data_IF_229411742925
#
_entry.id   IF_229411742925
#
_cell.length_a   1.000
_cell.length_b   1.000
_cell.length_c   1.000
_cell.angle_alpha   90.00
_cell.angle_beta   90.00
_cell.angle_gamma   90.00
#
_symmetry.space_group_name_H-M   'P 1'
#
loop_
_entity.id
_entity.type
_entity.pdbx_description
1 polymer ?
#
# COMPACT_ATOMS: atom_id res chain seq x y z
N UNK A 1 13.44 -26.42 34.35
CA UNK A 1 11.69 -26.46 34.15
C UNK A 1 11.48 -27.87 33.40
N UNK A 2 10.61 -28.48 33.27
CA UNK A 2 10.30 -29.31 32.21
C UNK A 2 9.75 -28.92 31.15
N UNK A 3 9.23 -29.58 30.16
CA UNK A 3 8.94 -28.76 28.69
C UNK A 3 7.58 -28.05 28.67
N UNK A 4 6.52 -28.50 29.71
CA UNK A 4 5.23 -28.20 29.62
C UNK A 4 5.39 -26.55 30.30
N UNK A 5 6.23 -26.41 31.77
CA UNK A 5 6.87 -25.35 32.53
C UNK A 5 6.96 -23.89 31.47
N UNK A 6 7.69 -24.65 30.52
CA UNK A 6 8.72 -23.65 29.65
C UNK A 6 7.54 -23.17 28.21
N UNK A 7 6.95 -24.54 28.14
CA UNK A 7 5.49 -23.66 26.65
C UNK A 7 4.90 -22.76 27.36
N UNK A 8 4.26 -22.88 28.90
CA UNK A 8 3.67 -22.50 29.87
C UNK A 8 4.35 -20.83 29.94
N UNK A 9 5.82 -20.86 30.35
CA UNK A 9 6.71 -19.67 30.55
C UNK A 9 6.71 -18.37 29.25
N UNK A 10 6.76 -19.34 28.25
CA UNK A 10 7.09 -18.70 26.36
C UNK A 10 5.68 -18.48 26.36
N UNK A 11 4.47 -18.82 26.23
CA UNK A 11 3.30 -17.98 26.58
C UNK A 11 3.10 -16.82 26.96
N UNK A 12 3.71 -16.89 28.34
CA UNK A 12 3.59 -15.70 29.17
C UNK A 12 4.38 -14.39 29.04
N UNK A 13 5.68 -14.99 28.12
CA UNK A 13 6.35 -14.07 27.78
C UNK A 13 5.95 -13.63 26.36
N UNK A 14 5.30 -13.77 26.15
CA UNK A 14 4.37 -13.28 24.46
C UNK A 14 5.39 -13.89 23.09
N UNK A 15 5.86 -15.30 23.51
CA UNK A 15 6.99 -15.94 22.59
C UNK A 15 6.28 -17.18 21.83
N UNK A 16 5.16 -16.75 21.54
CA UNK A 16 3.69 -17.91 20.83
C UNK A 16 4.69 -18.30 19.27
N UNK A 17 5.21 -17.96 19.29
CA UNK A 17 6.22 -18.59 18.01
C UNK A 17 7.18 -19.60 18.15
N UNK A 18 7.97 -19.37 19.35
CA UNK A 18 8.99 -20.40 20.22
C UNK A 18 7.98 -21.38 20.74
N UNK A 19 7.05 -20.76 21.61
CA UNK A 19 6.33 -21.66 21.99
C UNK A 19 5.38 -23.14 20.82
N UNK A 20 5.12 -22.75 19.69
CA UNK A 20 4.66 -23.80 18.82
C UNK A 20 5.57 -24.60 18.41
N UNK A 21 7.19 -24.62 17.95
CA UNK A 21 7.76 -24.64 17.29
C UNK A 21 8.67 -25.64 18.62
N UNK A 22 8.78 -25.20 19.71
CA UNK A 22 9.52 -25.81 20.56
C UNK A 22 9.72 -27.33 20.86
N UNK A 23 9.21 -27.89 20.47
CA UNK A 23 9.01 -29.58 20.31
C UNK A 23 9.92 -30.07 19.32
N UNK A 24 9.78 -29.39 18.15
CA UNK A 24 10.21 -29.91 17.13
C UNK A 24 11.71 -29.70 16.60
N UNK A 25 12.18 -28.36 17.02
CA UNK A 25 13.06 -27.67 17.03
C UNK A 25 13.94 -28.71 17.99
N UNK A 26 13.75 -29.01 18.91
CA UNK A 26 14.15 -29.97 20.38
C UNK A 26 14.56 -31.05 19.46
N UNK A 27 13.14 -32.17 18.90
CA UNK A 27 13.86 -33.14 18.26
C UNK A 27 15.07 -33.04 17.24
N UNK A 28 14.55 -31.52 16.48
CA UNK A 28 15.82 -31.86 15.38
C UNK A 28 17.30 -31.53 15.84
N UNK A 29 17.30 -30.94 16.94
CA UNK A 29 18.18 -30.38 17.87
C UNK A 29 19.23 -31.60 18.35
N UNK A 30 18.02 -32.73 18.57
CA UNK A 30 19.19 -33.89 19.04
C UNK A 30 19.11 -35.07 17.64
N UNK A 31 18.68 -34.79 16.97
CA UNK A 31 18.53 -35.35 15.66
C UNK A 31 20.16 -35.27 14.78
N UNK A 32 20.28 -33.56 14.38
CA UNK A 32 21.26 -32.89 14.40
C UNK A 32 22.44 -32.99 14.91
N UNK A 33 22.57 -33.17 16.19
CA UNK A 33 23.17 -32.20 17.27
C UNK A 33 24.01 -31.10 16.99
N UNK A 34 22.97 -30.14 17.08
CA UNK A 34 22.85 -29.00 17.19
C UNK A 34 23.57 -28.44 18.27
N UNK A 35 24.48 -27.65 18.39
CA UNK A 35 24.81 -27.25 19.34
C UNK A 35 23.66 -26.00 20.38
N UNK A 36 23.86 -25.88 21.25
CA UNK A 36 22.82 -25.18 22.29
C UNK A 36 23.12 -23.48 21.72
N UNK A 37 23.90 -23.28 21.52
CA UNK A 37 23.65 -21.69 20.94
C UNK A 37 22.58 -21.94 19.17
N UNK A 38 22.65 -22.73 18.72
CA UNK A 38 22.17 -22.82 17.02
C UNK A 38 20.56 -23.00 17.50
N UNK A 39 20.86 -24.06 18.34
CA UNK A 39 18.99 -24.28 18.89
C UNK A 39 18.19 -22.81 19.90
N UNK A 40 18.85 -22.23 20.40
CA UNK A 40 18.37 -20.97 20.80
C UNK A 40 17.94 -20.00 19.62
N UNK A 41 19.33 -19.70 18.70
CA UNK A 41 19.36 -18.85 17.53
C UNK A 41 18.29 -19.14 16.60
N UNK A 42 18.10 -20.85 16.35
CA UNK A 42 17.10 -21.16 15.71
C UNK A 42 15.27 -20.63 16.24
N UNK A 43 15.12 -21.06 17.60
CA UNK A 43 13.96 -20.72 18.33
C UNK A 43 13.82 -19.21 18.21
N UNK A 44 14.71 -18.23 18.45
CA UNK A 44 14.59 -16.98 18.46
C UNK A 44 14.12 -16.83 16.86
N UNK A 45 15.16 -17.03 16.01
CA UNK A 45 14.30 -16.76 14.56
C UNK A 45 12.93 -17.41 14.32
N UNK A 46 12.26 -17.83 14.24
CA UNK A 46 11.30 -18.57 14.17
C UNK A 46 10.16 -17.68 15.16
N UNK A 47 10.32 -16.97 16.33
CA UNK A 47 9.72 -16.29 16.69
C UNK A 47 9.64 -14.67 16.61
N UNK A 48 10.94 -14.35 15.55
CA UNK A 48 10.83 -12.93 15.09
C UNK A 48 10.50 -13.40 13.74
N UNK A 49 10.37 -13.93 13.12
CA UNK A 49 9.65 -14.16 11.98
C UNK A 49 8.22 -14.60 12.06
N UNK A 50 7.99 -15.02 12.95
CA UNK A 50 6.47 -15.38 13.20
C UNK A 50 5.99 -14.03 13.55
N UNK A 51 6.20 -13.12 14.32
CA UNK A 51 6.26 -11.49 14.87
C UNK A 51 6.50 -10.97 13.70
N UNK A 52 6.86 -10.86 12.75
CA UNK A 52 7.28 -9.68 11.31
C UNK A 52 6.08 -10.46 10.36
N UNK A 53 5.87 -11.39 10.24
CA UNK A 53 4.35 -12.11 9.70
C UNK A 53 2.90 -11.45 10.43
N UNK A 54 3.10 -11.48 11.57
CA UNK A 54 1.94 -10.95 12.07
C UNK A 54 1.70 -9.12 11.86
N UNK A 55 2.78 -8.96 12.03
CA UNK A 55 2.77 -7.47 11.60
C UNK A 55 2.52 -7.30 10.66
N UNK A 56 3.06 -7.27 9.70
CA UNK A 56 2.81 -7.48 8.33
C UNK A 56 1.15 -7.29 8.16
N UNK A 57 0.71 -8.86 8.26
CA UNK A 57 -0.77 -9.03 7.88
C UNK A 57 -1.30 -8.77 8.85
N UNK A 58 -1.32 -7.60 10.17
CA UNK A 58 -2.45 -6.52 10.95
C UNK A 58 -2.28 -5.73 9.78
N UNK A 59 -1.27 -5.42 9.28
CA UNK A 59 -0.65 -3.56 8.73
C UNK A 59 -1.39 -3.83 7.76
N UNK A 60 -1.74 -4.82 6.46
CA UNK A 60 -1.73 -5.43 5.79
C UNK A 60 -3.53 -4.97 5.35
N UNK A 61 -4.26 -5.76 6.49
CA UNK A 61 -5.42 -6.05 6.61
C UNK A 61 -6.05 -4.22 7.29
N UNK A 62 -5.15 -3.41 8.12
CA UNK A 62 -5.52 -2.31 8.29
C UNK A 62 -4.69 -1.29 7.36
N UNK A 63 -4.83 -1.85 5.90
CA UNK A 63 -4.37 -0.86 4.90
C UNK A 63 -5.67 -0.76 3.89
N UNK A 64 -6.26 -1.80 3.94
CA UNK A 64 -7.66 -1.96 3.03
C UNK A 64 -7.24 -2.19 1.65
N UNK A 65 -6.56 -2.59 1.14
CA UNK A 65 -6.27 -2.65 -0.21
C UNK A 65 -7.64 -2.92 -0.80
N UNK A 66 -8.09 -2.45 -2.52
CA UNK A 66 -9.31 -2.97 -2.95
C UNK A 66 -9.03 -4.58 -3.33
N UNK A 67 -7.60 -4.73 -3.67
CA UNK A 67 -7.50 -6.09 -4.68
C UNK A 67 -5.73 -6.71 -3.54
N UNK A 68 -6.00 -7.46 -2.20
CA UNK A 68 -5.35 -7.62 -1.43
C UNK A 68 -3.93 -8.02 -1.69
N UNK A 69 -4.08 -9.33 -2.76
CA UNK A 69 -3.02 -10.35 -3.08
C UNK A 69 -2.04 -9.50 -4.58
N UNK A 70 -2.40 -7.79 -5.10
CA UNK A 70 -1.74 -7.32 -5.80
C UNK A 70 -0.03 -6.86 -5.54
N UNK A 71 0.86 -7.72 -6.28
CA UNK A 71 2.46 -7.52 -5.65
C UNK A 71 2.88 -6.80 -7.38
N UNK A 72 4.80 -6.88 -7.13
CA UNK A 72 4.96 -6.31 -8.23
C UNK A 72 5.31 -7.62 -9.38
N UNK A 73 5.58 -8.74 -8.22
CA UNK A 73 5.78 -10.16 -8.83
C UNK A 73 4.65 -10.68 -9.95
N UNK A 74 3.51 -10.14 -9.71
CA UNK A 74 2.29 -10.33 -10.66
C UNK A 74 2.04 -9.70 -11.73
N UNK A 75 2.96 -8.24 -11.84
CA UNK A 75 2.81 -7.40 -12.99
C UNK A 75 3.76 -7.69 -13.97
N UNK A 76 2.97 -7.23 -15.33
CA UNK A 76 3.81 -8.04 -16.57
C UNK A 76 3.99 -6.76 -17.21
N UNK A 77 5.37 -6.09 -16.78
CA UNK A 77 6.38 -5.16 -17.35
C UNK A 77 6.77 -5.01 -18.70
N UNK A 78 6.21 -6.03 -19.65
CA UNK A 78 6.15 -6.30 -21.02
C UNK A 78 5.57 -6.01 -21.42
N UNK A 79 4.20 -6.10 -20.93
CA UNK A 79 3.12 -5.68 -22.25
C UNK A 79 3.36 -3.47 -22.07
N UNK A 80 3.74 -3.08 -21.24
CA UNK A 80 4.03 -1.45 -21.51
C UNK A 80 5.31 -1.51 -21.12
N UNK A 81 5.77 -1.67 -22.01
CA UNK A 81 7.65 -1.53 -22.28
C UNK A 81 8.10 0.02 -22.08
N UNK A 82 7.34 0.93 -22.11
CA UNK A 82 7.55 2.46 -22.01
C UNK A 82 7.24 3.12 -20.66
N UNK A 83 6.98 2.31 -19.83
CA UNK A 83 6.91 2.51 -18.58
C UNK A 83 8.02 2.45 -17.85
N UNK A 84 8.52 3.65 -16.81
CA UNK A 84 10.03 3.71 -16.53
C UNK A 84 9.83 2.33 -15.24
N UNK A 85 10.10 1.22 -15.55
CA UNK A 85 10.91 0.06 -14.23
C UNK A 85 11.58 0.74 -13.36
N UNK A 86 12.78 1.35 -13.33
CA UNK A 86 13.54 1.73 -12.75
C UNK A 86 12.88 2.59 -11.73
N UNK A 87 12.06 3.14 -11.79
CA UNK A 87 11.05 4.58 -10.71
C UNK A 87 10.40 3.49 -10.33
N UNK A 88 9.63 2.39 -10.95
CA UNK A 88 8.79 1.44 -10.27
C UNK A 88 9.54 0.74 -9.20
N UNK A 89 10.70 0.38 -9.07
CA UNK A 89 11.37 -0.21 -8.32
C UNK A 89 12.23 0.28 -7.43
N UNK A 90 12.16 1.31 -7.52
CA UNK A 90 12.55 2.47 -6.61
C UNK A 90 11.62 2.63 -5.33
N UNK A 91 10.22 3.24 -6.04
CA UNK A 91 9.54 3.51 -5.37
C UNK A 91 8.90 2.12 -4.48
N UNK A 92 9.13 0.97 -4.97
CA UNK A 92 9.11 -0.26 -4.40
C UNK A 92 9.90 -0.75 -3.44
N UNK A 93 10.85 -0.06 -2.94
CA UNK A 93 12.05 0.10 -1.99
C UNK A 93 11.29 1.23 -0.63
N UNK A 94 10.30 1.87 -0.66
CA UNK A 94 9.12 2.74 0.17
C UNK A 94 10.59 3.94 0.65
N UNK A 95 11.94 4.19 0.03
CA UNK A 95 12.41 5.29 0.27
C UNK A 95 11.84 6.81 0.29
N UNK A 96 10.90 6.73 -0.59
CA UNK A 96 10.62 7.83 -1.34
C UNK A 96 10.03 8.73 0.28
N UNK A 97 8.89 6.76 0.83
CA UNK A 97 8.09 7.32 2.24
C UNK A 97 9.12 7.76 2.89
N UNK A 98 10.46 7.45 3.54
CA UNK A 98 11.52 7.84 4.22
C UNK A 98 11.73 9.02 3.73
N UNK A 99 11.76 9.62 2.86
CA UNK A 99 12.09 11.39 2.70
C UNK A 99 11.32 11.97 2.42
N UNK A 100 9.66 11.18 2.36
CA UNK A 100 8.45 12.17 2.61
C UNK A 100 8.08 13.03 0.93
N UNK A 101 8.49 11.91 0.29
CA UNK A 101 8.18 12.39 -0.98
C UNK A 101 7.13 11.88 -1.36
N UNK A 102 6.34 12.48 -2.50
CA UNK A 102 4.87 12.09 -3.28
C UNK A 102 4.97 11.15 -4.11
N UNK A 103 4.31 10.57 -4.81
CA UNK A 103 3.73 9.96 -6.06
C UNK A 103 2.55 10.31 -6.73
N UNK A 104 3.17 10.27 -7.97
CA UNK A 104 1.75 10.56 -9.16
C UNK A 104 1.46 9.19 -10.53
N UNK A 105 0.64 8.80 -10.25
CA UNK A 105 0.48 8.05 -11.16
C UNK A 105 -0.74 8.38 -12.24
N UNK A 106 -0.23 8.84 -13.65
CA UNK A 106 -1.46 9.35 -14.75
C UNK A 106 -1.31 8.06 -16.04
N UNK A 107 -2.39 8.04 -16.07
CA UNK A 107 -2.63 6.91 -17.54
C UNK A 107 -3.91 6.78 -17.77
N UNK A 108 -4.52 6.26 -18.82
CA UNK A 108 -5.87 5.74 -19.19
C UNK A 108 -6.13 4.82 -18.36
N UNK A 109 -7.72 3.84 -18.16
CA UNK A 109 -7.84 3.40 -17.48
C UNK A 109 -7.43 1.84 -17.85
N UNK A 110 -7.36 0.58 -17.03
CA UNK A 110 -6.51 0.05 -17.25
C UNK A 110 -5.25 -0.29 -18.17
N UNK A 111 -4.25 1.16 -17.01
CA UNK A 111 -2.73 0.50 -17.35
C UNK A 111 -1.93 0.21 -16.61
N UNK A 112 -2.59 -0.47 -15.31
CA UNK A 112 -2.06 -0.61 -14.16
C UNK A 112 -1.56 -0.11 -13.30
N UNK A 113 -2.23 1.28 -12.84
CA UNK A 113 -1.69 2.20 -11.79
C UNK A 113 -2.34 1.81 -10.49
N UNK A 114 -3.81 1.51 -10.37
CA UNK A 114 -4.30 0.71 -9.29
C UNK A 114 -3.23 -0.64 -8.67
N UNK A 115 -2.66 -1.31 -9.56
CA UNK A 115 -2.13 -2.78 -9.71
C UNK A 115 -1.04 -2.25 -8.95
N UNK A 116 -0.13 -1.39 -9.62
CA UNK A 116 1.07 -0.88 -8.67
C UNK A 116 1.19 0.24 -7.53
N UNK A 117 0.19 0.89 -7.39
CA UNK A 117 -0.24 1.99 -6.21
C UNK A 117 -0.35 0.63 -5.13
N UNK A 118 -1.34 -0.52 -5.12
CA UNK A 118 -1.21 -1.14 -4.43
C UNK A 118 -0.36 -2.26 -3.74
N UNK A 119 0.89 -2.66 -4.98
CA UNK A 119 1.74 -3.24 -4.96
C UNK A 119 2.87 -2.60 -4.23
N UNK A 120 3.09 -1.20 -4.74
CA UNK A 120 4.22 -0.50 -3.61
C UNK A 120 3.41 -0.46 -2.11
N UNK A 121 2.07 0.21 -2.07
CA UNK A 121 1.53 0.05 -0.68
C UNK A 121 1.94 -1.15 -0.21
N UNK A 122 1.67 -2.16 -0.51
CA UNK A 122 2.25 -3.82 0.39
C UNK A 122 3.82 -3.67 0.22
N UNK A 123 4.48 -3.37 -0.70
CA UNK A 123 6.28 -3.52 -0.50
C UNK A 123 6.38 -2.55 0.66
N UNK A 124 5.57 -1.75 0.71
CA UNK A 124 5.70 -0.28 2.00
C UNK A 124 5.63 -0.64 3.32
N UNK A 125 4.44 -2.39 3.33
CA UNK A 125 4.26 -2.75 4.71
C UNK A 125 5.32 -3.67 4.85
N UNK A 126 6.36 -4.43 3.87
CA UNK A 126 6.83 -5.18 4.34
C UNK A 126 7.96 -4.32 4.57
N UNK A 127 8.24 -3.15 4.75
CA UNK A 127 9.64 -2.37 4.45
C UNK A 127 9.21 -1.80 6.24
N UNK A 128 7.92 -2.27 6.68
CA UNK A 128 7.45 -1.86 8.25
C UNK A 128 6.59 -0.25 8.70
N UNK A 129 6.45 0.33 6.97
CA UNK A 129 5.32 1.14 6.89
C UNK A 129 4.10 0.49 7.31
N UNK A 130 3.47 1.93 7.81
CA UNK A 130 1.39 1.52 8.11
C UNK A 130 1.29 2.53 6.39
N UNK A 131 0.52 1.85 6.14
CA UNK A 131 -0.14 2.25 4.65
C UNK A 131 -1.28 2.15 4.69
N UNK A 132 -2.53 3.51 4.47
CA UNK A 132 -3.65 3.54 4.79
C UNK A 132 -3.85 4.11 2.99
N UNK A 133 -4.99 2.95 2.37
CA UNK A 133 -5.09 2.81 0.86
C UNK A 133 -7.11 3.43 0.99
N UNK A 134 -7.58 4.44 -0.36
CA UNK A 134 -8.38 4.68 0.11
C UNK A 134 -8.57 4.80 -1.58
N UNK A 135 -9.71 4.67 -2.17
CA UNK A 135 -10.06 5.28 -3.49
C UNK A 135 -10.71 6.43 -3.48
N UNK A 136 -10.45 7.82 -4.23
CA UNK A 136 -10.74 8.72 -4.33
C UNK A 136 -11.94 9.43 -3.78
N UNK A 137 -12.99 8.71 -4.66
CA UNK A 137 -14.55 8.69 -4.14
C UNK A 137 -14.79 8.29 -2.83
N UNK A 138 -14.47 6.99 -2.44
CA UNK A 138 -14.74 6.81 -1.34
C UNK A 138 -13.89 7.65 0.17
N UNK A 139 -12.82 8.57 0.04
CA UNK A 139 -12.38 8.40 0.69
C UNK A 139 -12.66 10.44 0.95
N UNK A 140 -13.36 11.12 -0.21
CA UNK A 140 -14.52 11.95 -0.32
C UNK A 140 -16.03 11.89 0.72
N UNK A 141 -16.08 10.92 -0.05
CA UNK A 141 -17.41 10.49 0.88
C UNK A 141 -17.38 10.48 2.15
N UNK A 142 -16.25 9.64 3.09
CA UNK A 142 -15.98 8.95 4.04
C UNK A 142 -15.36 10.89 5.18
N UNK A 143 -14.94 11.61 4.38
CA UNK A 143 -14.57 12.94 4.98
C UNK A 143 -16.16 13.90 5.15
N UNK A 144 -16.87 13.43 4.17
CA UNK A 144 -18.29 14.30 4.30
C UNK A 144 -19.05 13.36 5.06
N UNK A 145 -19.05 12.39 5.41
CA UNK A 145 -19.69 11.70 6.25
C UNK A 145 -19.43 12.01 7.68
N UNK A 146 -17.98 11.67 7.80
CA UNK A 146 -17.07 12.26 9.39
C UNK A 146 -17.42 13.99 9.52
N UNK A 147 -17.19 14.95 8.57
CA UNK A 147 -18.40 16.12 9.09
C UNK A 147 -19.73 16.44 9.42
N UNK A 148 -20.89 15.45 8.98
CA UNK A 148 -21.60 15.55 9.62
C UNK A 148 -21.86 14.80 10.95
N UNK A 149 -21.04 13.87 11.53
CA UNK A 149 -20.85 13.27 12.56
C UNK A 149 -20.00 14.08 13.65
N UNK A 150 -19.57 15.56 13.07
CA UNK A 150 -18.73 15.78 13.93
C UNK A 150 -16.95 15.27 14.28
N UNK A 151 -17.10 14.26 13.74
CA UNK A 151 -15.67 13.58 13.68
C UNK A 151 -14.36 13.76 12.65
N UNK A 152 -14.76 14.91 11.98
CA UNK A 152 -13.53 15.02 10.66
C UNK A 152 -12.54 15.36 11.00
N UNK A 153 -12.07 15.42 12.35
CA UNK A 153 -11.20 16.16 12.90
C UNK A 153 -10.03 14.84 13.13
N UNK A 154 -10.70 13.94 14.06
CA UNK A 154 -10.13 12.55 14.31
C UNK A 154 -9.73 11.79 12.73
N UNK A 155 -10.93 11.62 12.03
CA UNK A 155 -10.55 11.50 11.18
C UNK A 155 -9.60 11.86 9.73
N UNK A 156 -9.13 13.08 9.52
CA UNK A 156 -8.09 13.67 9.04
C UNK A 156 -6.83 13.34 10.32
N UNK A 157 -6.83 13.42 11.44
CA UNK A 157 -5.65 13.09 12.10
C UNK A 157 -5.28 12.03 11.66
N UNK A 158 -6.69 10.58 11.62
CA UNK A 158 -5.75 9.37 11.42
C UNK A 158 -5.00 9.41 9.90
N UNK A 159 -5.62 9.68 8.99
CA UNK A 159 -4.97 9.88 7.38
C UNK A 159 -3.75 11.11 7.59
N UNK A 160 -3.47 11.77 7.93
CA UNK A 160 -2.46 12.39 8.05
C UNK A 160 -1.43 11.54 9.20
N UNK A 161 -1.66 11.02 10.08
CA UNK A 161 -0.60 10.10 10.41
C UNK A 161 0.04 9.12 9.84
N UNK A 162 -0.48 8.48 8.56
CA UNK A 162 -0.24 7.47 8.24
C UNK A 162 0.95 7.82 7.54
N UNK A 163 2.14 7.32 7.51
CA UNK A 163 3.08 6.91 6.44
C UNK A 163 3.28 7.49 5.06
N UNK A 164 2.30 6.45 4.95
CA UNK A 164 2.11 6.35 3.08
C UNK A 164 0.34 6.50 2.88
N UNK A 165 -0.41 7.22 2.54
CA UNK A 165 -1.38 7.35 1.97
C UNK A 165 -1.96 6.91 0.30
N UNK A 166 -2.31 6.08 0.38
CA UNK A 166 -2.72 6.03 -1.32
C UNK A 166 -4.12 6.19 -1.55
N UNK A 167 -4.33 7.28 -2.71
CA UNK A 167 -5.74 7.92 -2.81
C UNK A 167 -5.46 7.34 -4.81
N UNK A 168 -6.21 6.29 -4.92
CA UNK A 168 -6.41 5.50 -6.20
C UNK A 168 -7.72 6.11 -6.78
N UNK A 169 -7.60 6.14 -8.24
CA UNK A 169 -8.54 5.97 -9.25
C UNK A 169 -9.39 7.72 -9.24
N UNK A 170 -8.60 8.78 -8.91
CA UNK A 170 -9.09 9.89 -9.52
C UNK A 170 -9.45 10.25 -10.41
N UNK A 171 -10.51 10.60 -10.93
CA UNK A 171 -11.51 11.05 -12.06
C UNK A 171 -12.05 10.29 -12.87
N UNK A 172 -12.52 9.01 -12.08
CA UNK A 172 -13.18 7.98 -13.02
C UNK A 172 -15.30 8.54 -12.25
N UNK A 173 -15.03 9.28 -11.20
CA UNK A 173 -16.53 9.13 -10.60
C UNK A 173 -16.90 10.41 -10.23
N UNK A 174 -18.14 10.83 -10.23
CA UNK A 174 -18.29 11.97 -9.88
C UNK A 174 -18.43 12.76 -8.25
N UNK A 175 -17.27 13.59 -7.58
CA UNK A 175 -16.74 13.89 -6.93
C UNK A 175 -18.29 14.80 -5.81
N UNK A 176 -18.00 15.10 -4.69
CA UNK A 176 -18.38 16.04 -3.80
C UNK A 176 -18.00 17.17 -4.07
N UNK A 177 -18.83 18.19 -3.97
CA UNK A 177 -18.38 19.85 -4.18
C UNK A 177 -17.41 20.43 -3.57
N UNK A 178 -17.42 19.81 -2.53
CA UNK A 178 -16.33 20.20 -1.63
C UNK A 178 -14.90 19.11 -1.47
N UNK A 179 -14.69 18.55 -2.08
CA UNK A 179 -13.76 17.14 -2.64
C UNK A 179 -12.09 17.94 -3.01
N UNK A 180 -12.40 19.46 -3.78
CA UNK A 180 -11.26 20.40 -3.30
C UNK A 180 -10.47 20.81 -2.70
N UNK A 181 -11.32 21.15 -1.53
CA UNK A 181 -10.93 22.08 -0.65
C UNK A 181 -10.73 20.47 0.37
N UNK A 182 -11.66 19.60 0.53
CA UNK A 182 -11.04 18.51 1.66
C UNK A 182 -9.72 17.81 0.93
N UNK A 183 -9.49 17.68 -0.33
CA UNK A 183 -8.29 16.79 -0.56
C UNK A 183 -6.97 17.94 -0.97
N UNK A 184 -7.06 19.40 -0.59
CA UNK A 184 -5.94 20.24 -0.94
C UNK A 184 -5.85 20.44 1.24
N UNK A 185 -6.83 20.37 1.46
CA UNK A 185 -6.55 20.07 3.39
C UNK A 185 -5.82 19.19 3.68
N UNK A 186 -6.00 17.93 2.70
CA UNK A 186 -5.51 16.89 3.13
C UNK A 186 -3.93 16.45 2.74
N UNK A 187 -3.60 17.12 1.73
CA UNK A 187 -2.42 17.23 1.36
C UNK A 187 -1.41 18.30 1.45
N UNK A 188 -2.07 19.42 1.76
CA UNK A 188 -1.43 20.48 2.91
C UNK A 188 -1.13 19.87 4.25
N UNK A 189 -2.08 19.27 4.92
CA UNK A 189 -1.58 19.00 5.86
C UNK A 189 -0.31 17.64 6.43
N UNK A 190 -0.15 17.21 4.88
CA UNK A 190 1.16 15.74 5.05
C UNK A 190 1.97 16.57 4.28
N UNK A 191 2.11 17.65 3.67
CA UNK A 191 3.18 18.14 2.71
C UNK A 191 4.47 18.15 3.53
N UNK A 192 5.74 17.75 3.55
CA UNK A 192 6.57 17.32 3.95
C UNK A 192 6.47 16.53 5.25
N UNK A 193 5.71 15.99 5.66
CA UNK A 193 5.34 15.70 6.81
C UNK A 193 5.22 14.10 6.49
N UNK A 194 4.55 13.62 5.56
CA UNK A 194 4.15 12.14 5.60
C UNK A 194 3.89 12.01 3.75
N UNK A 195 4.63 10.70 3.19
CA UNK A 195 3.80 10.64 1.53
C UNK A 195 2.73 10.22 1.26
N UNK A 196 2.15 10.39 -0.08
CA UNK A 196 0.92 10.27 -0.60
C UNK A 196 1.46 10.00 -1.87
N UNK A 197 0.45 8.54 -2.82
CA UNK A 197 0.33 8.36 -3.55
C UNK A 197 -1.02 8.25 -4.34
N UNK A 198 -0.87 8.86 -5.59
CA UNK A 198 -1.59 9.67 -5.84
C UNK A 198 -2.35 8.51 -6.78
N UNK A 199 -3.37 8.35 -8.02
CA UNK A 199 -3.38 7.62 -9.03
C UNK A 199 -4.60 8.28 -9.89
N UNK A 200 -4.18 9.09 -11.25
CA UNK A 200 -5.72 9.79 -12.03
C UNK A 200 -5.49 9.10 -13.14
N UNK A 201 -7.26 9.24 -13.56
CA UNK A 201 -7.23 8.75 -15.06
C UNK A 201 -7.26 9.90 -16.10
N UNK A 202 -6.64 10.86 -15.55
CA UNK A 202 -7.22 12.57 -16.22
C UNK A 202 -6.04 12.83 -16.59
N UNK A 203 -5.23 13.41 -17.17
CA UNK A 203 -3.86 14.40 -16.94
C UNK A 203 -3.93 15.84 -15.61
N UNK A 204 -2.92 16.40 -15.15
CA UNK A 204 -3.29 17.14 -13.85
C UNK A 204 -4.15 18.69 -14.43
N UNK A 205 -4.22 18.67 -16.11
CA UNK A 205 -4.94 20.31 -15.95
C UNK A 205 -6.12 19.71 -16.56
N UNK A 206 -6.49 18.77 -16.21
CA UNK A 206 -8.07 18.72 -16.29
C UNK A 206 -8.79 18.11 -14.85
N UNK A 207 -7.73 18.63 -13.89
CA UNK A 207 -8.12 18.38 -12.10
C UNK A 207 -9.24 19.60 -12.09
N UNK A 208 -9.30 20.83 -12.36
CA UNK A 208 -9.56 21.70 -12.36
C UNK A 208 -10.67 22.02 -12.82
N UNK A 209 -10.99 21.26 -13.87
CA UNK A 209 -12.92 20.79 -14.04
C UNK A 209 -12.89 19.79 -13.44
N UNK A 210 -12.17 18.55 -13.11
CA UNK A 210 -12.90 17.58 -12.39
C UNK A 210 -13.13 18.25 -11.45
N UNK A 211 -11.95 19.02 -10.16
CA UNK A 211 -12.82 19.25 -9.06
C UNK A 211 -13.43 20.30 -8.44
N UNK A 212 -14.22 21.04 -9.70
CA UNK A 212 -14.89 22.33 -9.79
C UNK A 212 -14.49 23.68 -9.42
N UNK A 213 -12.84 23.31 -8.60
CA UNK A 213 -12.15 24.87 -8.49
C UNK A 213 -10.96 24.71 -8.64
N UNK A 214 -10.49 25.58 -9.66
CA UNK A 214 -9.08 25.80 -10.37
C UNK A 214 -8.11 26.33 -9.97
N UNK A 215 -8.23 27.24 -8.58
CA UNK A 215 -7.57 27.69 -7.44
C UNK A 215 -6.93 26.44 -6.67
N UNK A 216 -8.09 25.88 -5.37
CA UNK A 216 -7.68 24.71 -4.87
C UNK A 216 -6.72 23.65 -5.48
N UNK A 217 -6.90 23.63 -7.14
CA UNK A 217 -6.43 22.32 -7.45
C UNK A 217 -4.86 22.62 -7.88
N UNK A 218 -4.93 24.72 -8.20
CA UNK A 218 -3.15 24.68 -8.70
C UNK A 218 -2.63 24.91 -7.01
N UNK A 219 -3.08 25.61 -6.34
CA UNK A 219 -2.37 25.26 -4.80
C UNK A 219 -2.04 23.42 -4.31
N UNK A 220 -3.15 22.63 -4.79
CA UNK A 220 -2.63 21.04 -4.20
C UNK A 220 -1.67 20.82 -5.93
N UNK A 221 -2.00 20.97 -6.95
CA UNK A 221 -0.58 20.28 -7.27
C UNK A 221 0.62 21.09 -7.37
N UNK A 222 0.51 22.21 -7.02
CA UNK A 222 2.09 23.18 -6.82
C UNK A 222 2.81 22.09 -5.39
N UNK A 223 2.00 21.75 -4.31
CA UNK A 223 2.70 21.22 -2.97
C UNK A 223 2.81 19.92 -3.52
N UNK A 224 1.95 19.00 -4.06
CA UNK A 224 1.99 17.56 -4.11
C UNK A 224 3.27 17.58 -5.60
N UNK A 225 3.34 18.44 -6.17
CA UNK A 225 4.46 17.95 -7.39
C UNK A 225 6.03 18.62 -6.87
N UNK A 226 6.07 19.36 -5.95
CA UNK A 226 7.08 19.87 -5.73
C UNK A 226 8.14 18.61 -5.48
N UNK A 227 8.03 17.47 -4.79
CA UNK A 227 8.73 16.51 -4.04
C UNK A 227 7.84 15.26 -5.14
N UNK A 228 7.30 14.92 -6.10
CA UNK A 228 6.59 13.95 -6.70
C UNK A 228 7.06 13.08 -7.80
N UNK A 229 7.55 11.71 -7.45
CA UNK A 229 7.36 11.02 -8.43
C UNK A 229 6.37 10.92 -9.29
N UNK A 230 6.28 10.99 -10.53
CA UNK A 230 5.88 11.28 -11.73
C UNK A 230 5.89 9.94 -12.26
N UNK A 231 4.72 9.18 -12.31
CA UNK A 231 4.81 7.78 -13.49
C UNK A 231 3.83 8.01 -14.44
N UNK A 232 3.98 8.28 -15.79
CA UNK A 232 3.23 7.84 -16.69
C UNK A 232 3.00 6.93 -17.41
N UNK A 233 1.52 5.82 -17.16
CA UNK A 233 1.43 4.46 -17.33
C UNK A 233 1.31 4.41 -19.02
N UNK A 234 1.66 3.30 -19.79
CA UNK A 234 1.76 2.99 -20.95
C UNK A 234 -0.41 3.24 -21.44
N UNK A 235 -0.24 3.26 -23.17
CA UNK A 235 -1.42 3.52 -23.54
C UNK A 235 -2.54 2.82 -23.27
N UNK A 236 -1.93 1.26 -23.03
CA UNK A 236 -2.75 -0.19 -23.57
C UNK A 236 -3.59 -0.71 -21.64
N UNK A 237 -4.66 -0.94 -22.43
CA UNK A 237 -5.60 -1.60 -21.28
C UNK A 237 -5.13 -3.26 -20.93
N UNK A 238 -5.34 -3.70 -19.98
CA UNK A 238 -4.96 -5.09 -19.62
C UNK A 238 -6.07 -5.62 -19.66
N UNK A 239 -7.06 -5.00 -19.20
CA UNK A 239 -8.30 -5.71 -19.25
C UNK A 239 -8.59 -5.66 -20.74
N UNK A 240 -8.79 -5.51 -21.57
CA UNK A 240 -9.10 -5.42 -23.45
C UNK A 240 -7.89 -6.84 -23.30
N UNK A 241 -6.56 -7.07 -23.12
CA UNK A 241 -6.05 -7.88 -23.48
C UNK A 241 -6.80 -9.27 -22.98
N UNK A 242 -7.26 -9.14 -21.58
CA UNK A 242 -7.61 -10.44 -20.86
C UNK A 242 -8.74 -10.83 -21.38
N UNK A 243 -9.82 -9.94 -21.67
CA UNK A 243 -11.19 -10.11 -22.86
C UNK A 243 -11.04 -10.85 -23.98
N UNK A 244 -9.74 -10.21 -24.77
CA UNK A 244 -9.26 -10.86 -25.94
C UNK A 244 -8.99 -11.77 -26.44
N UNK A 245 -8.02 -12.68 -25.16
CA UNK A 245 -7.71 -13.71 -25.36
C UNK A 245 -8.23 -14.99 -24.59
N UNK A 246 -9.54 -14.65 -23.82
CA UNK A 246 -10.62 -15.00 -23.67
C UNK A 246 -11.73 -15.82 -24.65
N UNK A 247 -11.77 -14.59 -25.62
CA UNK A 247 -12.61 -14.79 -26.98
C UNK A 247 -11.91 -15.86 -27.99
N UNK A 248 -10.16 -16.19 -27.81
CA UNK A 248 -9.65 -16.37 -28.33
C UNK A 248 -9.78 -18.46 -28.36
N UNK A 249 -9.49 -18.32 -26.98
CA UNK A 249 -9.39 -19.71 -26.53
C UNK A 249 -11.23 -20.44 -26.67
N UNK A 250 -12.30 -19.18 -26.26
CA UNK A 250 -13.48 -20.31 -26.59
C UNK A 250 -13.72 -20.44 -28.11
N UNK A 251 -13.28 -19.97 -29.13
CA UNK A 251 -13.43 -20.12 -30.58
C UNK A 251 -12.35 -20.80 -31.16
N UNK A 252 -11.31 -21.87 -30.44
CA UNK A 252 -10.16 -22.77 -30.30
C UNK A 252 -10.84 -24.01 -29.96
N UNK A 253 -12.25 -24.17 -29.03
CA UNK A 253 -12.55 -25.37 -29.04
C UNK A 253 -14.10 -25.38 -29.88
#
# INVERSE_FOLDING_TARGET
MNLVELDHALRKLRLSGMAAVLEARLRQAQTEKLAPLDLVSALVADELLRRQDRLFERRHTLARFRDPDRSLDSFDFDFNKKMNRALIHDLATARFVAQREDALFLGPPGTGKSHLAQAIGRAAIQQGYRVVYREAHTLMEEITEATLEGTRKVYLAELTAAPLLIVDDLGMRKLPHTAAEDLLELIMRRYERASTLLTSNRPVDDWGKLLGDTAAVTALLDRLLHHAHVLKCGPRSWRTKVHTDLRTEDASK
#
